data_IF_688358758341
#
_entry.id   IF_688358758341
#
_cell.length_a   1.000
_cell.length_b   1.000
_cell.length_c   1.000
_cell.angle_alpha   90.00
_cell.angle_beta   90.00
_cell.angle_gamma   90.00
#
_symmetry.space_group_name_H-M   'P 1'
#
loop_
_entity.id
_entity.type
_entity.pdbx_description
1 polymer ?
#
# COMPACT_ATOMS: atom_id res chain seq x y z
N UNK A 1 -4.33 8.44 33.01
CA UNK A 1 -5.15 9.60 31.87
C UNK A 1 -5.95 8.51 31.43
N UNK A 2 -7.20 8.70 31.45
CA UNK A 2 -8.44 8.19 31.66
C UNK A 2 -8.67 7.69 29.96
N UNK A 3 -9.53 6.74 29.54
CA UNK A 3 -9.87 6.29 28.63
C UNK A 3 -11.29 7.47 28.21
N UNK A 4 -10.99 8.04 27.27
CA UNK A 4 -12.23 8.97 26.89
C UNK A 4 -12.58 8.37 24.87
N UNK A 5 -13.34 8.18 24.87
CA UNK A 5 -13.56 7.20 23.44
C UNK A 5 -12.58 7.89 22.18
N UNK A 6 -11.91 7.68 21.68
CA UNK A 6 -10.85 8.22 21.01
C UNK A 6 -11.08 8.31 19.46
N UNK A 7 -12.15 9.70 19.70
CA UNK A 7 -12.40 10.09 18.25
C UNK A 7 -10.72 10.36 17.47
N UNK A 8 -10.05 9.89 16.60
CA UNK A 8 -9.05 10.00 15.85
C UNK A 8 -9.42 10.77 14.65
N UNK A 9 -8.11 11.93 15.02
CA UNK A 9 -8.94 13.07 14.13
C UNK A 9 -8.21 12.47 12.38
N UNK A 10 -8.38 12.39 11.26
CA UNK A 10 -8.18 12.31 9.87
C UNK A 10 -7.79 13.56 9.36
N UNK A 11 -6.25 13.31 9.06
CA UNK A 11 -5.65 14.60 8.87
C UNK A 11 -6.14 14.76 7.47
N UNK A 12 -6.12 13.43 6.36
CA UNK A 12 -6.47 13.23 4.59
C UNK A 12 -6.98 12.03 4.33
N UNK A 13 -7.62 12.58 3.35
CA UNK A 13 -8.09 11.20 2.44
C UNK A 13 -7.33 11.34 1.14
N UNK A 14 -6.95 10.16 0.42
CA UNK A 14 -6.59 10.27 -0.69
C UNK A 14 -7.00 9.04 -1.43
N UNK A 15 -7.93 9.56 -2.57
CA UNK A 15 -8.84 8.36 -3.65
C UNK A 15 -7.99 8.12 -4.36
N UNK A 16 -8.25 6.98 -4.77
CA UNK A 16 -7.62 5.73 -6.08
C UNK A 16 -8.70 6.43 -7.60
N UNK A 17 -8.76 6.86 -8.39
CA UNK A 17 -9.50 7.46 -9.30
C UNK A 17 -10.34 6.32 -10.22
N UNK A 18 -9.35 4.85 -10.14
CA UNK A 18 -10.23 3.82 -10.17
C UNK A 18 -10.32 2.64 -9.33
N UNK A 19 -10.42 2.57 -8.04
CA UNK A 19 -11.05 1.97 -6.63
C UNK A 19 -11.44 2.08 -5.60
N UNK A 20 -12.10 1.32 -4.81
CA UNK A 20 -12.53 1.31 -3.84
C UNK A 20 -11.54 1.62 -2.50
N UNK A 21 -10.30 1.41 -3.19
CA UNK A 21 -9.10 1.73 -1.88
C UNK A 21 -9.09 3.30 -1.67
N UNK A 22 -9.18 3.62 -0.12
CA UNK A 22 -8.61 4.73 -0.15
C UNK A 22 -7.49 5.02 0.90
N UNK A 23 -6.60 5.59 0.64
CA UNK A 23 -5.64 5.91 1.87
C UNK A 23 -6.07 7.15 2.58
N UNK A 24 -5.92 6.38 3.86
CA UNK A 24 -6.67 7.49 4.79
C UNK A 24 -5.32 7.67 5.53
N UNK A 25 -5.00 9.46 6.23
CA UNK A 25 -3.59 9.48 7.09
C UNK A 25 -4.32 10.24 8.41
N UNK A 26 -3.96 9.15 8.97
CA UNK A 26 -4.44 10.00 10.51
C UNK A 26 -3.61 10.87 11.41
N UNK A 27 -4.46 11.37 12.09
CA UNK A 27 -3.38 11.94 13.44
C UNK A 27 -2.26 11.41 13.69
N UNK A 28 -2.18 10.35 14.35
CA UNK A 28 -0.99 9.36 14.83
C UNK A 28 0.05 9.15 13.26
N UNK A 29 -0.37 8.87 12.65
CA UNK A 29 0.24 8.52 11.37
C UNK A 29 1.42 9.72 11.18
N UNK A 30 0.45 10.70 10.60
CA UNK A 30 0.51 11.92 10.27
C UNK A 30 1.96 12.58 11.47
N UNK A 31 2.07 12.50 12.43
CA UNK A 31 2.89 12.77 13.33
C UNK A 31 4.52 11.76 13.62
N UNK A 32 4.05 10.78 12.63
CA UNK A 32 5.48 9.66 12.40
C UNK A 32 6.19 10.11 11.39
N UNK A 33 5.46 11.50 10.60
CA UNK A 33 6.60 11.91 9.76
C UNK A 33 7.80 13.52 10.72
N UNK A 34 7.97 13.19 11.89
CA UNK A 34 8.53 13.71 12.61
C UNK A 34 9.99 13.27 12.83
N UNK A 35 11.03 13.77 12.76
CA UNK A 35 12.46 13.53 12.85
C UNK A 35 12.63 12.43 14.28
N UNK A 36 13.62 11.28 13.83
CA UNK A 36 13.91 10.26 14.36
C UNK A 36 12.48 9.49 15.15
N UNK A 37 11.01 9.72 14.81
CA UNK A 37 10.11 8.61 14.87
C UNK A 37 10.24 7.66 13.79
N UNK A 38 9.87 6.36 13.74
CA UNK A 38 9.91 5.34 12.66
C UNK A 38 8.38 6.20 11.86
N UNK A 39 8.56 5.70 10.68
CA UNK A 39 7.24 6.26 9.44
C UNK A 39 6.60 4.94 9.41
N UNK A 40 5.58 5.04 9.68
CA UNK A 40 4.10 3.87 9.35
C UNK A 40 4.20 3.96 7.72
N UNK A 41 3.57 2.99 7.87
CA UNK A 41 3.11 2.37 6.24
C UNK A 41 2.52 3.27 5.33
N UNK A 42 1.23 3.78 6.42
CA UNK A 42 0.51 4.63 6.32
C UNK A 42 0.66 6.22 5.32
N UNK A 43 1.25 6.50 6.30
CA UNK A 43 2.39 7.82 5.92
C UNK A 43 3.11 7.56 4.45
N UNK A 44 3.71 6.38 4.68
CA UNK A 44 4.13 6.35 2.95
C UNK A 44 3.54 6.44 1.91
N UNK A 45 2.32 5.63 2.22
CA UNK A 45 1.47 5.10 1.27
C UNK A 45 0.27 6.75 1.01
N UNK A 46 0.02 7.51 1.57
CA UNK A 46 -0.61 8.60 1.51
C UNK A 46 0.64 9.44 0.72
N UNK A 47 2.04 9.43 0.91
CA UNK A 47 2.90 10.13 0.09
C UNK A 47 2.79 9.83 -1.24
N UNK A 48 3.23 8.49 -1.34
CA UNK A 48 3.02 8.02 -2.39
C UNK A 48 1.70 8.18 -3.90
N UNK A 49 0.98 8.13 -3.08
CA UNK A 49 -0.18 8.12 -3.63
C UNK A 49 -0.36 9.89 -4.09
N UNK A 50 -0.35 10.83 -3.04
CA UNK A 50 -0.14 11.93 -3.46
C UNK A 50 1.10 12.39 -4.56
N UNK A 51 2.24 12.00 -4.71
CA UNK A 51 3.13 12.06 -5.89
C UNK A 51 2.39 11.07 -7.01
N UNK A 52 1.52 10.09 -6.59
CA UNK A 52 1.07 9.90 -8.55
C UNK A 52 -0.08 10.78 -8.70
N UNK A 53 -0.70 11.06 -8.09
CA UNK A 53 -2.01 11.86 -8.80
C UNK A 53 -1.16 13.28 -9.02
N UNK A 54 -0.34 13.86 -8.24
CA UNK A 54 0.51 15.19 -8.80
C UNK A 54 1.11 15.24 -10.27
N UNK A 55 1.74 13.96 -10.41
CA UNK A 55 2.19 13.44 -11.29
C UNK A 55 1.37 12.64 -12.50
N UNK A 56 -0.12 13.44 -12.35
CA UNK A 56 -1.06 12.02 -13.41
C UNK A 56 -0.96 10.53 -13.88
N UNK A 57 -0.90 10.01 -12.88
CA UNK A 57 -0.03 8.56 -13.07
C UNK A 57 -0.73 7.72 -12.23
N UNK A 58 -1.71 8.14 -11.67
CA UNK A 58 -2.95 7.79 -10.37
C UNK A 58 -3.95 6.34 -11.25
N UNK A 59 -3.79 6.95 -12.36
CA UNK A 59 -5.06 5.95 -13.19
C UNK A 59 -4.06 4.82 -13.66
N UNK A 60 -2.14 5.02 -14.01
CA UNK A 60 -1.87 4.29 -15.02
C UNK A 60 -1.38 3.26 -13.87
N UNK A 61 -0.50 3.64 -12.76
CA UNK A 61 0.10 2.87 -11.90
C UNK A 61 -0.58 2.39 -10.84
N UNK A 62 -0.80 0.87 -10.51
CA UNK A 62 -1.65 0.18 -9.87
C UNK A 62 -0.71 0.55 -8.25
N UNK A 63 -1.05 1.39 -7.06
CA UNK A 63 -0.43 1.24 -5.85
C UNK A 63 -0.93 0.58 -4.43
N UNK A 64 -0.48 -0.63 -4.36
CA UNK A 64 -0.94 -1.71 -3.59
C UNK A 64 -0.10 -1.01 -1.64
N UNK A 65 -1.10 -1.31 -1.07
CA UNK A 65 -1.16 -1.23 0.83
C UNK A 65 0.30 -2.12 1.17
N UNK A 66 0.78 -1.57 2.08
CA UNK A 66 1.96 -1.94 2.61
C UNK A 66 1.99 -3.73 3.41
N UNK A 67 0.02 -3.97 3.56
CA UNK A 67 -0.35 -5.19 4.27
C UNK A 67 0.07 -6.42 3.08
N UNK A 68 -0.63 -5.32 2.01
CA UNK A 68 -0.79 -6.14 0.00
C UNK A 68 0.80 -6.76 -0.23
N UNK A 69 1.44 -5.55 -0.34
CA UNK A 69 2.83 -5.82 -1.22
C UNK A 69 3.59 -6.69 0.19
N UNK A 70 3.41 -6.60 1.52
CA UNK A 70 4.37 -7.42 1.99
C UNK A 70 3.65 -9.12 1.97
N UNK A 71 2.23 -9.57 1.69
CA UNK A 71 1.94 -10.63 1.86
C UNK A 71 2.05 -11.08 0.37
N UNK A 72 2.33 -10.40 -1.13
CA UNK A 72 2.71 -10.92 -2.22
C UNK A 72 4.08 -11.28 -2.33
N UNK A 73 4.88 -10.40 -1.62
CA UNK A 73 6.23 -11.04 -1.75
C UNK A 73 7.02 -11.78 -0.89
N UNK A 74 6.24 -11.63 0.74
CA UNK A 74 6.49 -12.53 1.87
C UNK A 74 5.37 -13.55 2.19
N UNK A 75 4.82 -13.25 2.01
CA UNK A 75 3.31 -14.20 2.06
C UNK A 75 3.61 -15.63 2.25
N UNK A 76 2.73 -16.29 2.80
CA UNK A 76 2.66 -17.88 2.56
C UNK A 76 1.09 -17.45 1.63
N UNK A 77 0.89 -19.19 1.25
CA UNK A 77 0.02 -18.63 -0.01
C UNK A 77 -1.65 -18.52 0.39
N UNK A 78 -2.12 -19.11 2.24
CA UNK A 78 -3.39 -19.24 2.73
C UNK A 78 -3.43 -17.83 3.28
N UNK A 79 -2.27 -17.05 3.84
CA UNK A 79 -2.17 -15.27 3.74
C UNK A 79 -2.56 -14.44 2.98
N UNK A 80 -2.19 -15.38 1.36
CA UNK A 80 -2.78 -13.90 -0.01
C UNK A 80 -4.19 -14.74 -0.43
N UNK A 81 -4.60 -15.77 0.14
CA UNK A 81 -5.92 -16.00 -0.09
C UNK A 81 -6.56 -15.50 0.63
N UNK A 82 -6.38 -14.73 2.44
CA UNK A 82 -7.34 -14.27 3.00
C UNK A 82 -7.04 -12.85 2.79
N UNK A 83 -6.02 -12.20 2.42
CA UNK A 83 -6.13 -10.76 1.95
C UNK A 83 -7.08 -10.41 0.56
N UNK A 84 -7.75 -11.48 0.41
CA UNK A 84 -8.87 -11.51 -0.78
C UNK A 84 -8.87 -11.02 -1.79
N UNK A 85 -7.24 -10.60 -2.31
CA UNK A 85 -7.19 -10.06 -3.74
C UNK A 85 -7.89 -10.97 -5.02
N UNK A 86 -8.87 -10.51 -5.13
CA UNK A 86 -10.09 -11.09 -6.04
C UNK A 86 -9.87 -10.39 -7.67
N UNK A 87 -9.30 -10.92 -8.30
CA UNK A 87 -9.26 -10.27 -9.73
C UNK A 87 -9.03 -9.10 -10.42
N UNK A 88 -7.57 -8.61 -9.54
CA UNK A 88 -7.44 -7.06 -9.82
C UNK A 88 -6.82 -7.30 -11.04
N UNK A 89 -6.98 -7.38 -12.07
CA UNK A 89 -6.65 -6.97 -13.26
C UNK A 89 -5.43 -6.03 -13.74
N UNK A 90 -3.64 -6.65 -12.84
CA UNK A 90 -3.08 -5.74 -13.32
C UNK A 90 -2.31 -5.47 -14.91
N UNK A 91 -3.53 -5.68 -15.88
CA UNK A 91 -3.31 -5.66 -17.24
C UNK A 91 -3.79 -4.43 -17.17
N UNK A 92 -4.25 -3.75 -17.05
CA UNK A 92 -5.25 -2.32 -17.42
C UNK A 92 -3.61 -1.11 -16.44
N UNK A 93 -3.19 -2.04 -15.97
CA UNK A 93 -2.01 -0.51 -15.74
C UNK A 93 -0.76 -0.77 -15.93
N UNK A 94 0.43 -0.26 -16.43
CA UNK A 94 1.32 -0.40 -16.90
C UNK A 94 2.48 -0.22 -15.93
N UNK A 95 2.27 -0.54 -14.42
CA UNK A 95 2.85 -1.18 -13.35
C UNK A 95 2.19 -1.01 -12.29
N UNK A 96 3.14 -1.44 -10.92
CA UNK A 96 2.67 -1.15 -9.88
C UNK A 96 3.84 -0.84 -8.94
N UNK A 97 3.33 -0.27 -7.83
CA UNK A 97 4.13 0.19 -6.91
C UNK A 97 3.68 0.56 -5.48
N UNK A 98 4.61 0.44 -4.60
CA UNK A 98 4.35 -0.11 -3.11
C UNK A 98 5.71 0.24 -2.38
N UNK A 99 5.32 -0.06 -1.00
CA UNK A 99 6.50 -0.19 0.49
C UNK A 99 6.22 -1.90 1.08
N UNK A 100 6.94 -1.85 1.71
CA UNK A 100 6.93 -3.01 2.84
C UNK A 100 7.61 -2.59 3.89
N UNK A 101 7.33 -3.03 5.03
CA UNK A 101 8.12 -3.01 6.13
C UNK A 101 9.24 -4.34 6.21
N UNK A 102 10.66 -4.65 6.50
CA UNK A 102 10.76 -5.53 6.60
C UNK A 102 11.59 -5.59 8.01
N UNK A 103 11.26 -6.99 8.34
CA UNK A 103 11.60 -7.52 9.80
C UNK A 103 11.40 -5.94 10.92
N UNK A 104 10.35 -5.37 10.50
CA UNK A 104 10.28 -4.58 11.61
C UNK A 104 11.64 -3.32 11.54
N UNK A 105 12.09 -3.34 10.40
CA UNK A 105 13.28 -2.40 10.97
C UNK A 105 13.59 -1.23 9.60
N UNK A 106 12.94 -1.83 8.70
CA UNK A 106 13.07 -0.86 7.28
C UNK A 106 12.46 -0.65 5.97
N UNK A 107 12.46 0.22 5.58
CA UNK A 107 11.24 0.38 4.65
C UNK A 107 11.68 0.24 3.36
N UNK A 108 11.44 -1.29 2.49
CA UNK A 108 11.54 -1.06 0.93
C UNK A 108 10.92 -0.39 0.20
N UNK A 109 10.84 0.21 -0.87
CA UNK A 109 10.06 0.54 -2.06
C UNK A 109 10.62 -0.58 -3.30
N UNK A 110 9.21 -1.20 -3.62
CA UNK A 110 9.01 -1.85 -4.38
C UNK A 110 8.44 -1.51 -5.61
N UNK A 111 8.84 -1.26 -7.25
CA UNK A 111 8.63 -1.13 -7.93
C UNK A 111 8.40 -2.33 -9.18
N UNK A 112 7.34 -2.76 -9.76
CA UNK A 112 7.35 -4.20 -10.79
C UNK A 112 6.80 -3.51 -11.97
N UNK A 113 7.45 -3.76 -13.08
CA UNK A 113 7.03 -4.04 -14.60
C UNK A 113 7.15 -5.47 -14.90
N UNK A 114 8.32 -6.08 -14.06
CA UNK A 114 8.81 -7.61 -14.39
C UNK A 114 8.63 -8.42 -13.26
N UNK A 115 9.10 -7.90 -12.04
CA UNK A 115 8.97 -9.05 -10.26
C UNK A 115 7.40 -9.35 -10.62
N UNK A 116 6.68 -8.41 -11.15
CA UNK A 116 5.16 -8.40 -10.83
C UNK A 116 4.57 -9.73 -11.78
N UNK A 117 5.19 -9.91 -12.62
CA UNK A 117 5.31 -10.94 -13.78
C UNK A 117 5.63 -12.12 -13.01
N UNK A 118 6.20 -12.16 -12.68
CA UNK A 118 6.34 -13.40 -11.76
C UNK A 118 6.15 -13.62 -10.01
N UNK A 119 4.75 -12.24 -9.87
CA UNK A 119 3.90 -12.52 -8.65
C UNK A 119 2.85 -12.77 -9.64
N UNK A 120 2.23 -12.40 -10.82
CA UNK A 120 1.13 -12.87 -11.21
C UNK A 120 1.10 -14.31 -11.68
N UNK A 121 2.12 -15.13 -12.55
CA UNK A 121 2.70 -15.77 -12.74
C UNK A 121 2.28 -17.15 -11.29
N UNK A 122 3.04 -16.86 -10.96
CA UNK A 122 2.73 -17.13 -9.19
C UNK A 122 1.47 -17.24 -8.93
N UNK A 123 0.61 -15.93 -8.58
CA UNK A 123 -1.05 -16.03 -8.81
C UNK A 123 -1.74 -16.78 -9.47
N UNK A 124 -1.27 -17.00 -10.73
CA UNK A 124 -2.27 -17.28 -12.19
C UNK A 124 -1.73 -18.97 -11.93
N UNK A 125 -0.56 -19.50 -11.65
CA UNK A 125 -0.52 -20.83 -11.25
C UNK A 125 -1.22 -21.95 -10.40
N UNK A 126 -1.84 -21.14 -9.58
CA UNK A 126 -2.79 -21.35 -8.00
C UNK A 126 -4.00 -21.55 -8.21
N UNK A 127 -4.93 -20.15 -9.26
CA UNK A 127 -5.96 -21.09 -9.22
C UNK A 127 -7.15 -21.90 -10.45
#
# INVERSE_FOLDING_TARGET
WTYFGATEVIVAVLKCDDQIMKFNLRHGEFMTLRPHVRRTGEAIECYIRAVLTTEDKAGRINQLNHYSMSSILHGSREQMARQGFPKVSFDAYDGIIGALNIKDTHWRFVRGTDEIQEAKDAALRFG
#
